data_IF_861215501497
#
_entry.id   IF_861215501497
#
_cell.length_a   1.000
_cell.length_b   1.000
_cell.length_c   1.000
_cell.angle_alpha   90.00
_cell.angle_beta   90.00
_cell.angle_gamma   90.00
#
_symmetry.space_group_name_H-M   'P 1'
#
loop_
_entity.id
_entity.type
_entity.pdbx_description
1 polymer ?
#
# COMPACT_ATOMS: atom_id res chain seq x y z
N UNK A 1 -1.79 -65.08 55.28
CA UNK A 1 -1.09 -64.52 56.74
C UNK A 1 -1.82 -65.43 57.42
N UNK A 2 -1.05 -65.92 58.53
CA UNK A 2 -2.30 -65.98 59.75
C UNK A 2 -2.13 -64.48 60.70
N UNK A 3 -3.09 -64.35 61.33
CA UNK A 3 -3.01 -63.04 62.21
C UNK A 3 -2.18 -63.76 63.53
N UNK A 4 -1.31 -62.27 63.61
CA UNK A 4 -0.50 -62.65 65.12
C UNK A 4 -1.02 -61.42 66.12
N UNK A 5 -1.18 -61.97 67.27
CA UNK A 5 -1.69 -60.86 68.21
C UNK A 5 -0.44 -59.85 68.82
N UNK A 6 -0.87 -58.90 69.13
CA UNK A 6 0.53 -57.62 69.81
C UNK A 6 -0.05 -57.87 70.98
N UNK A 7 1.35 -58.23 71.66
CA UNK A 7 1.47 -58.46 73.21
C UNK A 7 2.01 -57.36 73.61
N UNK A 8 2.44 -56.44 73.07
CA UNK A 8 3.23 -55.12 73.81
C UNK A 8 3.17 -54.20 73.12
N UNK A 9 3.22 -52.64 73.53
CA UNK A 9 3.61 -51.28 72.90
C UNK A 9 4.74 -51.30 71.54
N UNK A 10 5.44 -51.91 72.36
CA UNK A 10 7.31 -51.77 71.12
C UNK A 10 6.21 -52.29 69.97
N UNK A 11 5.97 -53.74 69.48
CA UNK A 11 5.32 -54.55 69.31
C UNK A 11 4.35 -53.51 68.24
N UNK A 12 3.81 -52.75 68.81
CA UNK A 12 2.83 -52.15 67.71
C UNK A 12 3.53 -50.71 67.50
N UNK A 13 3.94 -50.46 67.98
CA UNK A 13 4.83 -48.71 67.33
C UNK A 13 5.39 -49.61 66.16
N UNK A 14 6.59 -50.21 66.45
CA UNK A 14 7.84 -51.33 65.31
C UNK A 14 6.74 -51.48 63.99
N UNK A 15 5.57 -51.99 63.94
CA UNK A 15 4.47 -52.36 62.65
C UNK A 15 4.09 -51.16 62.39
N UNK A 16 3.71 -49.70 63.10
CA UNK A 16 3.23 -48.72 63.00
C UNK A 16 4.13 -47.98 61.78
N UNK A 17 5.58 -48.11 62.44
CA UNK A 17 6.75 -47.15 61.94
C UNK A 17 7.42 -47.95 60.74
N UNK A 18 7.36 -49.26 60.76
CA UNK A 18 7.36 -49.50 59.28
C UNK A 18 6.44 -49.41 58.53
N UNK A 19 5.58 -49.29 58.93
CA UNK A 19 4.39 -48.44 57.74
C UNK A 19 4.33 -47.25 57.13
N UNK A 20 4.67 -46.68 58.34
CA UNK A 20 4.76 -45.20 57.75
C UNK A 20 5.85 -45.32 57.01
N UNK A 21 6.90 -45.79 57.08
CA UNK A 21 8.01 -46.10 56.42
C UNK A 21 7.93 -45.89 54.56
N UNK A 22 7.12 -47.31 54.47
CA UNK A 22 6.63 -47.71 53.51
C UNK A 22 5.61 -46.70 52.70
N UNK A 23 4.86 -46.64 53.59
CA UNK A 23 4.22 -45.21 52.82
C UNK A 23 5.09 -44.24 52.28
N UNK A 24 5.59 -42.73 53.16
CA UNK A 24 6.72 -42.41 53.05
C UNK A 24 7.77 -42.56 51.96
N UNK A 25 8.14 -43.65 51.60
CA UNK A 25 9.17 -43.56 50.79
C UNK A 25 8.41 -43.89 49.45
N UNK A 26 6.78 -44.72 49.40
CA UNK A 26 6.13 -44.64 47.90
C UNK A 26 5.57 -43.78 47.74
N UNK A 27 5.61 -42.37 48.59
CA UNK A 27 4.81 -41.24 48.07
C UNK A 27 6.43 -40.38 47.87
N UNK A 28 6.79 -40.23 48.55
CA UNK A 28 8.59 -39.94 48.12
C UNK A 28 8.67 -40.57 46.61
N UNK A 29 8.62 -41.74 46.40
CA UNK A 29 8.81 -42.04 44.89
C UNK A 29 7.57 -41.58 44.19
N UNK A 30 6.84 -41.84 44.08
CA UNK A 30 5.49 -41.25 43.17
C UNK A 30 5.62 -39.84 42.83
N UNK A 31 6.12 -38.86 43.62
CA UNK A 31 6.46 -37.50 43.76
C UNK A 31 8.00 -36.96 43.64
N UNK A 32 8.44 -38.00 43.13
CA UNK A 32 10.26 -37.83 42.98
C UNK A 32 10.38 -36.55 41.70
N UNK A 33 9.49 -36.48 41.01
CA UNK A 33 9.44 -35.63 40.01
C UNK A 33 8.99 -33.89 39.82
N UNK A 34 8.09 -34.33 40.87
CA UNK A 34 7.21 -32.90 41.12
C UNK A 34 7.47 -31.45 40.85
N UNK A 35 8.98 -31.53 41.38
CA UNK A 35 9.53 -29.89 41.78
C UNK A 35 9.82 -29.86 39.68
N UNK A 36 10.65 -30.61 39.05
CA UNK A 36 10.36 -30.84 37.80
C UNK A 36 9.27 -30.30 37.25
N UNK A 37 8.51 -31.09 37.36
CA UNK A 37 7.43 -30.91 36.38
C UNK A 37 6.42 -29.80 36.70
N UNK A 38 6.63 -29.36 37.54
CA UNK A 38 6.22 -27.65 37.97
C UNK A 38 7.08 -26.52 37.46
N UNK A 39 8.25 -26.82 37.74
CA UNK A 39 9.55 -26.06 37.08
C UNK A 39 9.32 -26.01 35.68
N UNK A 40 9.16 -27.33 35.00
CA UNK A 40 8.89 -27.53 33.14
C UNK A 40 7.88 -26.74 33.16
N UNK A 41 6.04 -26.67 33.66
CA UNK A 41 5.29 -25.98 33.51
C UNK A 41 5.34 -24.43 34.07
N UNK A 42 5.69 -24.21 34.94
CA UNK A 42 6.37 -22.48 34.81
C UNK A 42 7.04 -21.70 33.52
N UNK A 43 8.09 -22.33 33.11
CA UNK A 43 8.79 -22.14 31.93
C UNK A 43 8.23 -22.42 30.89
N UNK A 44 7.52 -23.28 30.07
CA UNK A 44 6.67 -23.56 29.37
C UNK A 44 5.27 -22.74 29.08
N UNK A 45 4.81 -22.36 30.51
CA UNK A 45 3.70 -21.07 30.20
C UNK A 45 4.22 -19.87 29.98
N UNK A 46 5.84 -19.13 30.71
CA UNK A 46 6.26 -18.06 30.60
C UNK A 46 6.88 -18.49 28.51
N UNK A 47 7.47 -19.16 27.99
CA UNK A 47 7.54 -19.39 27.20
C UNK A 47 6.17 -19.04 25.81
N UNK A 48 5.13 -19.90 26.14
CA UNK A 48 3.95 -20.33 25.14
C UNK A 48 3.50 -18.14 25.34
N UNK A 49 3.64 -17.92 26.56
CA UNK A 49 3.06 -15.84 26.89
C UNK A 49 3.76 -15.47 25.93
N UNK A 50 4.89 -15.65 25.73
CA UNK A 50 6.51 -15.05 25.08
C UNK A 50 6.24 -14.82 23.59
N UNK A 51 5.46 -16.38 23.22
CA UNK A 51 5.51 -16.87 22.08
C UNK A 51 4.02 -16.25 21.66
N UNK A 52 3.04 -15.71 21.98
CA UNK A 52 1.69 -15.59 21.67
C UNK A 52 1.95 -13.80 21.41
N UNK A 53 3.02 -13.41 22.59
CA UNK A 53 2.84 -11.61 22.68
C UNK A 53 3.68 -11.55 21.29
N UNK A 54 4.47 -11.85 20.74
CA UNK A 54 5.34 -12.04 19.46
C UNK A 54 4.81 -11.82 18.65
N UNK A 55 4.00 -13.13 18.10
CA UNK A 55 3.25 -13.75 17.54
C UNK A 55 1.88 -12.30 17.10
N UNK A 56 1.08 -11.56 17.98
CA UNK A 56 0.21 -10.60 18.45
C UNK A 56 1.11 -9.56 17.48
N UNK A 57 2.39 -9.29 17.89
CA UNK A 57 2.94 -7.94 17.85
C UNK A 57 3.19 -8.08 15.68
N UNK A 58 4.22 -9.24 15.54
CA UNK A 58 4.54 -9.70 14.48
C UNK A 58 3.28 -10.03 13.18
N UNK A 59 1.97 -9.56 14.15
CA UNK A 59 0.54 -9.80 13.01
C UNK A 59 0.41 -8.48 13.10
N UNK A 60 0.36 -7.78 13.93
CA UNK A 60 0.17 -5.99 13.53
C UNK A 60 1.04 -5.57 12.82
N UNK A 61 2.12 -5.59 12.37
CA UNK A 61 3.51 -4.77 11.87
C UNK A 61 2.74 -5.57 10.35
N UNK A 62 2.65 -7.05 9.88
CA UNK A 62 2.32 -7.25 8.97
C UNK A 62 1.32 -6.63 8.38
N UNK A 63 0.32 -6.41 9.03
CA UNK A 63 -0.96 -5.51 8.29
C UNK A 63 -0.81 -4.64 8.11
N UNK A 64 0.18 -3.91 8.41
CA UNK A 64 0.55 -2.38 8.72
C UNK A 64 1.35 -2.64 7.23
N UNK A 65 2.49 -3.47 7.23
CA UNK A 65 3.32 -3.60 6.23
C UNK A 65 2.39 -3.80 4.98
N UNK A 66 1.69 -4.43 4.87
CA UNK A 66 0.30 -4.98 3.52
C UNK A 66 -0.37 -4.10 3.39
N UNK A 67 -1.22 -3.20 4.28
CA UNK A 67 -1.64 -1.86 3.83
C UNK A 67 -0.81 -0.93 3.13
N UNK A 68 0.49 -0.73 4.27
CA UNK A 68 1.70 0.45 3.17
C UNK A 68 1.66 0.32 1.60
N UNK A 69 2.05 -1.15 1.33
CA UNK A 69 2.27 -1.65 0.23
C UNK A 69 1.42 -1.64 -0.77
N UNK A 70 -0.24 -1.75 -0.53
CA UNK A 70 -1.04 -1.48 -1.09
C UNK A 70 -1.04 0.10 -1.50
N UNK A 71 -1.06 0.64 -0.51
CA UNK A 71 -1.17 1.78 -0.49
C UNK A 71 0.50 2.63 -1.78
N UNK A 72 1.44 2.23 -1.31
CA UNK A 72 2.67 2.44 -2.06
C UNK A 72 2.19 1.84 -3.92
N UNK A 73 1.65 0.75 -4.07
CA UNK A 73 1.18 0.36 -5.05
C UNK A 73 0.36 1.30 -5.95
N UNK A 74 -1.06 1.78 -5.70
CA UNK A 74 -1.71 2.34 -5.77
C UNK A 74 -1.25 4.03 -6.76
N UNK A 75 -0.73 4.40 -5.76
CA UNK A 75 0.57 5.67 -6.14
C UNK A 75 1.11 5.43 -7.20
N UNK A 76 2.01 4.32 -7.18
CA UNK A 76 2.78 3.55 -8.64
C UNK A 76 1.75 3.67 -9.96
N UNK A 77 0.70 3.18 -9.64
CA UNK A 77 -0.12 3.16 -10.50
C UNK A 77 -0.62 4.59 -11.18
N UNK A 78 -1.31 5.05 -10.23
CA UNK A 78 -1.38 6.24 -10.26
C UNK A 78 -0.51 7.14 -11.27
N UNK A 79 0.67 7.32 -10.38
CA UNK A 79 2.16 8.06 -11.16
C UNK A 79 2.48 7.49 -12.63
N UNK A 80 2.54 6.20 -12.69
CA UNK A 80 3.05 5.40 -14.43
C UNK A 80 1.57 5.88 -15.32
N UNK A 81 0.42 6.30 -14.73
CA UNK A 81 -0.92 6.40 -15.63
C UNK A 81 -0.59 7.81 -15.91
N UNK A 82 -0.78 8.68 -14.93
CA UNK A 82 -0.01 9.96 -15.50
C UNK A 82 1.20 10.46 -16.52
N UNK A 83 2.43 9.83 -16.11
CA UNK A 83 3.28 9.94 -17.25
C UNK A 83 2.98 9.44 -18.41
N UNK A 84 2.18 8.03 -18.80
CA UNK A 84 1.71 7.69 -19.88
C UNK A 84 0.80 8.84 -20.34
N UNK A 85 -0.28 9.72 -19.88
CA UNK A 85 -1.04 10.80 -20.18
C UNK A 85 -0.37 11.89 -20.83
N UNK A 86 0.66 12.20 -20.12
CA UNK A 86 1.42 13.35 -20.06
C UNK A 86 2.32 13.00 -21.29
N UNK A 87 3.02 12.34 -21.59
CA UNK A 87 3.82 11.21 -23.21
C UNK A 87 2.82 11.18 -24.16
N UNK A 88 1.70 10.97 -23.90
CA UNK A 88 0.37 10.53 -25.23
C UNK A 88 -0.20 12.54 -25.58
N UNK A 89 -0.26 13.10 -24.61
CA UNK A 89 -0.91 14.25 -25.17
C UNK A 89 0.36 15.27 -25.39
N UNK A 90 1.86 15.58 -25.22
CA UNK A 90 2.50 15.58 -25.99
C UNK A 90 3.00 15.31 -26.99
N UNK A 91 2.96 13.85 -27.49
CA UNK A 91 2.66 13.22 -28.76
C UNK A 91 1.28 13.85 -29.45
N UNK A 92 0.58 14.41 -29.08
CA UNK A 92 -0.73 14.44 -29.56
C UNK A 92 -0.78 16.18 -29.82
N UNK A 93 0.26 16.94 -29.71
CA UNK A 93 0.21 18.49 -29.23
C UNK A 93 -0.90 18.99 -28.54
N UNK A 94 -1.45 18.49 -27.11
CA UNK A 94 -2.03 18.13 -26.36
C UNK A 94 -1.41 19.63 -25.31
N UNK A 95 -1.69 20.54 -25.08
CA UNK A 95 -1.10 21.37 -24.22
C UNK A 95 -0.65 20.64 -22.69
N UNK A 96 0.67 20.67 -21.90
CA UNK A 96 0.34 19.89 -20.47
C UNK A 96 -0.47 19.94 -19.41
N UNK A 97 -1.44 20.92 -19.18
CA UNK A 97 -2.15 21.44 -18.32
C UNK A 97 -3.23 20.58 -18.49
N UNK A 98 -3.75 20.44 -20.09
CA UNK A 98 -4.88 19.25 -20.05
C UNK A 98 -4.65 18.23 -20.40
N UNK A 99 -3.32 17.04 -20.48
CA UNK A 99 -3.05 16.00 -20.22
C UNK A 99 -3.51 14.92 -19.31
N UNK A 100 -3.95 15.64 -17.90
CA UNK A 100 -4.90 15.32 -17.20
C UNK A 100 -6.33 15.04 -17.73
N UNK A 101 -6.80 15.24 -18.90
CA UNK A 101 -7.76 15.09 -19.42
C UNK A 101 -8.29 14.12 -20.04
N UNK A 102 -7.29 13.53 -20.33
CA UNK A 102 -7.00 12.07 -20.84
C UNK A 102 -7.82 11.11 -20.28
N UNK A 103 -9.13 10.64 -21.00
CA UNK A 103 -9.44 9.36 -20.57
C UNK A 103 -8.88 7.91 -21.00
N UNK A 104 -8.86 6.86 -20.67
CA UNK A 104 -8.67 5.81 -20.92
C UNK A 104 -8.04 4.70 -19.97
N UNK A 105 -7.83 3.66 -19.93
CA UNK A 105 -7.27 2.66 -18.97
C UNK A 105 -5.92 1.74 -19.36
N UNK A 106 -5.90 1.91 -21.24
CA UNK A 106 -4.72 1.73 -21.84
C UNK A 106 -4.29 2.56 -22.68
N UNK A 107 -2.74 2.38 -23.14
CA UNK A 107 -2.13 3.23 -24.11
C UNK A 107 -3.26 3.40 -25.08
N UNK A 108 -3.95 2.20 -26.03
CA UNK A 108 -4.20 2.63 -26.88
C UNK A 108 -5.85 3.15 -27.48
N UNK A 109 -6.45 2.99 -25.90
CA UNK A 109 -7.79 3.92 -25.66
C UNK A 109 -6.78 5.38 -24.98
N UNK A 110 -6.08 5.92 -24.58
CA UNK A 110 -5.63 7.01 -24.22
C UNK A 110 -5.13 7.89 -25.61
N UNK A 111 -4.39 7.19 -26.89
CA UNK A 111 -4.08 7.70 -28.07
C UNK A 111 -5.22 8.19 -28.63
N UNK A 112 -6.39 7.26 -28.95
CA UNK A 112 -7.91 7.52 -29.04
C UNK A 112 -8.05 8.91 -28.80
N UNK A 113 -8.56 9.11 -27.43
CA UNK A 113 -8.68 10.15 -26.78
C UNK A 113 -8.09 11.27 -27.24
N UNK A 114 -6.70 11.32 -26.75
CA UNK A 114 -5.76 12.58 -27.14
C UNK A 114 -6.12 12.80 -28.97
N UNK A 115 -6.02 12.34 -29.87
CA UNK A 115 -6.17 12.41 -31.22
C UNK A 115 -7.70 13.11 -31.26
N UNK A 116 -8.96 12.72 -31.16
CA UNK A 116 -10.28 13.51 -30.53
C UNK A 116 -10.28 14.47 -30.10
N UNK A 117 -9.57 14.89 -29.10
CA UNK A 117 -9.26 15.50 -27.70
C UNK A 117 -7.73 17.47 -29.13
N UNK A 118 -7.55 16.78 -29.44
CA UNK A 118 -6.50 17.51 -30.54
C UNK A 118 -7.41 17.68 -31.30
N UNK A 119 -7.77 17.09 -32.00
CA UNK A 119 -8.90 17.87 -32.79
C UNK A 119 -9.65 19.21 -32.61
N UNK A 120 -10.19 18.78 -31.63
CA UNK A 120 -10.85 19.99 -30.87
C UNK A 120 -10.50 20.92 -30.61
N UNK A 121 -8.74 21.17 -29.98
CA UNK A 121 -8.21 21.89 -29.58
C UNK A 121 -7.45 22.23 -30.91
N UNK A 122 -7.39 22.09 -31.92
CA UNK A 122 -6.65 22.39 -33.47
C UNK A 122 -7.64 23.27 -34.43
N UNK A 123 -8.98 22.77 -33.84
CA UNK A 123 -10.08 22.89 -34.72
C UNK A 123 -10.61 24.34 -35.21
N UNK A 124 -9.87 25.67 -34.16
CA UNK A 124 -10.12 26.91 -34.08
C UNK A 124 -9.26 27.91 -35.10
N UNK A 125 -10.01 27.63 -36.89
CA UNK A 125 -9.54 28.70 -37.68
C UNK A 125 -9.05 30.04 -37.27
N UNK A 126 -8.30 30.92 -36.99
CA UNK A 126 -7.82 32.01 -36.53
C UNK A 126 -8.66 32.60 -37.34
N UNK A 127 -9.44 33.75 -36.54
CA UNK A 127 -10.11 34.78 -37.73
C UNK A 127 -9.59 35.28 -38.07
N UNK A 128 -9.76 35.73 -39.50
CA UNK A 128 -9.04 36.71 -40.28
C UNK A 128 -8.85 38.15 -40.00
N UNK A 129 -7.76 38.22 -39.56
CA UNK A 129 -7.55 39.55 -39.07
C UNK A 129 -8.40 40.71 -39.54
N UNK A 130 -8.82 41.63 -38.89
CA UNK A 130 -9.60 42.87 -38.89
C UNK A 130 -8.59 43.41 -40.53
N UNK A 131 -9.07 43.17 -41.38
CA UNK A 131 -9.07 44.56 -42.21
C UNK A 131 -9.00 45.84 -41.30
N UNK A 132 -7.97 46.67 -41.29
CA UNK A 132 -8.13 48.05 -41.68
C UNK A 132 -8.15 49.12 -42.73
N UNK A 133 -9.22 48.88 -43.28
CA UNK A 133 -9.65 49.64 -44.41
C UNK A 133 -8.89 50.56 -44.10
N UNK A 134 -7.63 51.77 -44.41
CA UNK A 134 -6.85 52.69 -44.58
C UNK A 134 -7.91 53.75 -44.91
N UNK A 135 -8.84 54.03 -43.65
CA UNK A 135 -9.74 55.75 -44.32
C UNK A 135 -8.75 56.30 -44.33
N UNK A 136 -7.77 56.95 -45.47
CA UNK A 136 -7.43 58.01 -45.94
C UNK A 136 -8.42 59.08 -45.99
N UNK A 137 -7.96 59.92 -45.48
CA UNK A 137 -8.32 61.43 -45.76
C UNK A 137 -8.77 61.35 -46.79
N UNK A 138 -9.89 62.48 -47.58
CA UNK A 138 -9.98 62.32 -49.10
C UNK A 138 -9.15 63.18 -49.89
N UNK A 139 -7.77 63.76 -48.83
CA UNK A 139 -6.71 64.35 -49.19
C UNK A 139 -6.20 63.56 -49.53
N UNK A 140 -5.91 62.26 -49.02
CA UNK A 140 -4.56 61.23 -49.29
C UNK A 140 -5.19 60.30 -50.30
N UNK A 141 -6.48 59.75 -50.64
CA UNK A 141 -6.99 59.13 -51.71
C UNK A 141 -6.26 59.31 -53.32
N UNK A 142 -5.12 60.72 -53.12
CA UNK A 142 -4.44 60.90 -54.38
C UNK A 142 -3.15 60.26 -54.92
N UNK A 143 -2.78 59.87 -53.45
CA UNK A 143 -1.36 59.96 -53.62
C UNK A 143 -1.78 57.93 -53.12
N UNK A 144 -2.89 57.38 -52.62
CA UNK A 144 -2.89 56.25 -52.42
C UNK A 144 -2.97 55.55 -54.12
N UNK A 145 -3.64 56.57 -54.88
CA UNK A 145 -3.89 55.63 -56.07
C UNK A 145 -2.42 55.90 -57.21
N UNK A 146 -1.55 57.04 -56.56
CA UNK A 146 -0.56 56.84 -57.28
C UNK A 146 0.33 56.24 -57.04
N UNK A 147 0.45 55.54 -55.77
CA UNK A 147 1.41 54.12 -55.51
C UNK A 147 0.91 53.29 -55.54
N UNK A 148 -0.44 53.11 -56.10
CA UNK A 148 -1.19 51.35 -56.45
C UNK A 148 -0.56 51.56 -57.85
N UNK A 149 -0.74 52.48 -58.68
CA UNK A 149 -0.50 52.77 -60.17
C UNK A 149 1.00 52.08 -60.56
N UNK A 150 2.12 53.03 -59.80
CA UNK A 150 3.50 52.66 -59.39
C UNK A 150 3.80 51.25 -59.35
N UNK A 151 2.87 50.16 -58.40
CA UNK A 151 2.70 48.96 -57.84
C UNK A 151 2.74 47.96 -59.40
N UNK A 152 1.92 48.61 -60.34
CA UNK A 152 1.84 47.98 -61.69
C UNK A 152 2.56 48.26 -62.72
N UNK A 153 3.45 49.21 -62.12
CA UNK A 153 4.13 49.31 -64.05
C UNK A 153 5.56 48.47 -63.73
N UNK A 154 5.79 47.88 -62.43
CA UNK A 154 6.90 47.25 -62.15
C UNK A 154 7.08 45.77 -62.42
N UNK A 155 6.70 45.52 -63.30
CA UNK A 155 6.64 43.68 -63.75
C UNK A 155 7.05 43.89 -65.74
#
# INVERSE_FOLDING_TARGET
>A
MAFKTIETQEELDAIIDERLTRERESTAEKYADYEEVKNNNATLTAENNNLRETIQTLTSEKTELEENYSKAGAKIKEYEMSDMKIKIALQNGIPYDMANRLVGEDEASLIEDAKKMSELIGGQPSPPLKKFEQKGDEENASYLNLISNLKLEGE
#
